data_IF_495761282166
#
_entry.id   IF_495761282166
#
_cell.length_a   1.000
_cell.length_b   1.000
_cell.length_c   1.000
_cell.angle_alpha   90.00
_cell.angle_beta   90.00
_cell.angle_gamma   90.00
#
_symmetry.space_group_name_H-M   'P 1'
#
loop_
_entity.id
_entity.type
_entity.pdbx_description
1 polymer ?
#
# COMPACT_ATOMS: atom_id res chain seq x y z
N UNK A 1 25.83 -20.17 19.28
CA UNK A 1 26.32 -20.69 20.19
C UNK A 1 26.49 -22.17 19.14
N UNK A 2 27.08 -23.11 19.72
CA UNK A 2 27.17 -24.35 18.89
C UNK A 2 28.11 -25.15 19.73
N UNK A 3 28.22 -26.34 19.35
CA UNK A 3 28.22 -27.49 19.60
C UNK A 3 29.77 -27.95 19.61
N UNK A 4 30.93 -28.16 20.53
CA UNK A 4 31.70 -28.70 19.79
C UNK A 4 32.16 -29.73 18.31
N UNK A 5 31.66 -30.60 18.49
CA UNK A 5 31.78 -31.36 17.65
C UNK A 5 30.91 -30.96 16.13
N UNK A 6 30.04 -29.65 16.20
CA UNK A 6 29.51 -29.33 15.02
C UNK A 6 30.37 -28.02 14.47
N UNK A 7 31.46 -26.99 15.12
CA UNK A 7 32.46 -26.64 14.73
C UNK A 7 33.06 -27.14 13.23
N UNK A 8 33.61 -28.40 12.84
CA UNK A 8 34.33 -28.55 12.02
C UNK A 8 33.56 -28.58 10.77
N UNK A 9 32.27 -29.38 10.78
CA UNK A 9 31.11 -29.46 9.78
C UNK A 9 30.86 -28.08 9.61
N UNK A 10 30.64 -27.27 10.10
CA UNK A 10 29.99 -25.97 10.55
C UNK A 10 31.02 -25.20 9.15
N UNK A 11 32.63 -24.98 9.70
CA UNK A 11 33.37 -24.46 9.21
C UNK A 11 33.48 -25.15 7.04
N UNK A 12 33.93 -26.39 7.49
CA UNK A 12 33.75 -27.20 6.40
C UNK A 12 32.45 -26.16 5.31
N UNK A 13 31.21 -26.21 5.76
CA UNK A 13 30.16 -25.81 4.94
C UNK A 13 30.04 -24.24 4.39
N UNK A 14 31.02 -23.41 5.26
CA UNK A 14 31.40 -21.87 5.11
C UNK A 14 30.28 -21.70 5.63
N UNK A 15 29.45 -22.28 7.14
CA UNK A 15 28.52 -21.41 7.43
C UNK A 15 28.95 -20.60 8.78
N UNK A 16 30.08 -20.75 8.99
CA UNK A 16 30.75 -19.91 10.74
C UNK A 16 31.81 -19.07 10.44
N UNK A 17 32.24 -18.23 9.21
CA UNK A 17 33.31 -17.63 8.32
C UNK A 17 34.07 -16.52 9.38
N UNK A 18 33.11 -15.99 10.11
CA UNK A 18 33.14 -15.20 11.04
C UNK A 18 33.28 -15.40 12.46
N UNK A 19 33.36 -16.65 12.85
CA UNK A 19 33.25 -16.91 14.26
C UNK A 19 34.48 -17.34 14.41
N UNK A 20 35.00 -16.90 16.39
CA UNK A 20 35.85 -17.28 16.25
C UNK A 20 35.66 -17.05 18.42
N UNK A 21 36.51 -17.28 19.28
CA UNK A 21 36.00 -17.92 20.54
C UNK A 21 35.89 -16.93 21.38
N UNK A 22 36.67 -15.58 20.44
CA UNK A 22 36.17 -14.32 21.18
C UNK A 22 34.52 -13.79 21.00
N UNK A 23 33.58 -14.23 20.30
CA UNK A 23 32.60 -14.19 19.58
C UNK A 23 31.72 -14.89 19.32
N UNK A 24 32.07 -16.28 19.40
CA UNK A 24 30.87 -17.51 19.85
C UNK A 24 31.31 -18.52 21.27
N UNK A 25 29.84 -18.86 21.71
CA UNK A 25 30.22 -19.61 22.96
C UNK A 25 30.52 -21.41 22.26
N UNK A 26 31.39 -21.79 22.32
CA UNK A 26 31.49 -23.03 21.94
C UNK A 26 31.02 -24.07 23.39
N UNK A 27 30.25 -25.42 22.73
CA UNK A 27 29.80 -26.39 24.07
C UNK A 27 30.50 -27.90 24.35
N UNK A 28 31.23 -28.29 25.12
CA UNK A 28 31.16 -29.23 25.08
C UNK A 28 31.00 -30.64 26.50
N UNK A 29 29.95 -31.14 26.28
CA UNK A 29 29.09 -31.67 27.26
C UNK A 29 28.86 -30.33 27.87
N UNK A 30 29.32 -30.95 29.73
CA UNK A 30 28.49 -29.60 30.54
C UNK A 30 29.88 -28.42 30.41
N UNK A 31 30.68 -28.47 29.82
CA UNK A 31 32.04 -27.44 29.37
C UNK A 31 31.53 -26.12 28.59
N UNK A 32 31.12 -25.20 28.75
CA UNK A 32 31.26 -23.67 27.92
C UNK A 32 32.69 -23.43 27.81
N UNK A 33 33.18 -23.06 26.39
CA UNK A 33 34.42 -22.59 25.77
C UNK A 33 34.02 -21.36 25.11
N UNK A 34 34.54 -20.39 25.68
CA UNK A 34 34.48 -18.91 25.38
C UNK A 34 35.66 -18.36 25.92
N UNK A 35 35.94 -17.20 25.04
CA UNK A 35 37.62 -16.41 25.60
C UNK A 35 37.30 -15.76 27.24
N UNK A 36 35.25 -15.00 27.45
CA UNK A 36 34.97 -14.76 28.01
C UNK A 36 34.12 -15.13 28.80
N UNK A 37 33.65 -15.20 29.90
CA UNK A 37 32.46 -15.87 31.04
C UNK A 37 30.73 -15.51 30.39
N UNK A 38 29.82 -16.51 30.34
CA UNK A 38 28.41 -16.32 29.85
C UNK A 38 28.07 -14.37 30.69
N UNK A 39 27.72 -13.67 29.35
CA UNK A 39 27.24 -12.58 30.00
C UNK A 39 26.26 -12.77 30.66
N UNK A 40 24.87 -13.47 30.45
CA UNK A 40 23.97 -13.93 31.71
C UNK A 40 23.86 -15.34 31.82
N UNK A 41 23.04 -15.69 32.67
CA UNK A 41 22.57 -17.05 33.15
C UNK A 41 22.15 -17.81 32.25
N UNK A 42 21.23 -17.04 31.61
CA UNK A 42 20.09 -17.65 30.30
C UNK A 42 20.72 -17.46 29.20
N UNK A 43 21.97 -17.37 28.95
CA UNK A 43 22.40 -16.71 27.73
C UNK A 43 22.12 -17.62 26.41
N UNK A 44 22.61 -18.87 26.44
CA UNK A 44 21.50 -19.58 25.57
C UNK A 44 19.78 -19.50 25.27
N UNK A 45 19.59 -19.62 26.09
CA UNK A 45 17.69 -19.26 26.02
C UNK A 45 17.53 -17.73 25.30
N UNK A 46 18.28 -16.52 25.02
CA UNK A 46 18.41 -15.63 25.11
C UNK A 46 18.73 -15.87 23.41
N UNK A 47 19.54 -16.54 23.09
CA UNK A 47 20.31 -16.45 21.92
C UNK A 47 19.34 -17.00 21.18
N UNK A 48 18.89 -17.99 21.18
CA UNK A 48 17.36 -18.88 20.98
C UNK A 48 16.09 -18.05 20.59
N UNK A 49 15.72 -16.98 21.70
CA UNK A 49 15.17 -15.85 21.55
C UNK A 49 15.50 -14.90 19.91
N UNK A 50 16.56 -14.51 19.89
CA UNK A 50 16.75 -13.87 19.01
C UNK A 50 16.99 -14.37 17.51
N UNK A 51 17.65 -15.89 17.61
CA UNK A 51 17.16 -16.84 16.20
C UNK A 51 15.73 -16.59 16.10
N UNK A 52 15.27 -16.73 17.09
CA UNK A 52 13.51 -16.95 16.62
C UNK A 52 13.06 -15.47 16.06
N UNK A 53 13.44 -14.54 16.32
CA UNK A 53 13.05 -12.96 16.33
C UNK A 53 13.70 -12.58 14.69
N UNK A 54 14.87 -13.10 14.76
CA UNK A 54 15.45 -12.98 13.19
C UNK A 54 14.42 -13.62 12.09
N UNK A 55 14.76 -15.07 12.49
CA UNK A 55 14.02 -15.86 11.40
C UNK A 55 12.63 -15.75 11.33
N UNK A 56 11.79 -15.23 12.42
CA UNK A 56 10.20 -14.65 11.85
C UNK A 56 10.25 -13.21 11.56
N UNK A 57 11.34 -12.21 11.56
CA UNK A 57 11.14 -11.16 10.60
C UNK A 57 11.02 -11.49 9.36
N UNK A 58 11.30 -12.72 8.70
CA UNK A 58 11.59 -12.63 7.26
C UNK A 58 10.26 -13.15 6.73
N UNK A 59 9.35 -12.96 7.75
CA UNK A 59 7.65 -13.35 7.39
C UNK A 59 7.48 -11.95 6.74
N UNK A 60 7.72 -11.00 6.41
CA UNK A 60 7.51 -9.69 6.10
C UNK A 60 6.75 -9.42 6.55
N UNK A 61 5.44 -9.94 7.44
CA UNK A 61 4.22 -8.71 8.08
C UNK A 61 4.34 -9.12 9.53
N UNK A 62 3.90 -7.85 10.26
CA UNK A 62 4.06 -7.79 11.86
C UNK A 62 3.15 -8.78 12.18
N UNK A 63 3.54 -9.84 13.13
CA UNK A 63 2.73 -10.66 14.15
C UNK A 63 2.41 -10.05 14.88
N UNK A 64 1.00 -10.55 15.22
CA UNK A 64 0.17 -10.02 16.56
C UNK A 64 -0.35 -11.27 17.29
N UNK A 65 0.87 -11.95 17.73
CA UNK A 65 0.26 -13.05 18.03
C UNK A 65 1.62 -13.55 19.80
N UNK A 66 1.11 -14.61 20.33
CA UNK A 66 2.42 -14.75 20.97
C UNK A 66 2.50 -16.38 20.80
N UNK A 67 4.32 -16.47 20.43
CA UNK A 67 5.30 -17.41 20.07
C UNK A 67 5.99 -18.25 21.32
N UNK A 68 4.92 -19.64 21.78
CA UNK A 68 5.22 -20.40 22.50
C UNK A 68 6.88 -21.70 21.96
N UNK A 69 7.92 -21.41 21.77
CA UNK A 69 8.92 -22.32 21.57
C UNK A 69 9.58 -22.81 22.26
N UNK A 70 9.41 -24.78 22.26
CA UNK A 70 10.11 -25.76 22.70
C UNK A 70 11.61 -26.20 21.99
N UNK A 71 12.64 -25.90 22.70
CA UNK A 71 13.76 -26.11 21.99
C UNK A 71 13.88 -25.73 20.28
N UNK A 72 13.99 -24.65 19.94
CA UNK A 72 13.51 -23.99 18.70
C UNK A 72 15.05 -24.45 18.01
N UNK A 73 15.17 -24.02 16.38
CA UNK A 73 16.20 -23.94 15.88
C UNK A 73 15.46 -23.92 14.17
N UNK A 74 16.46 -23.26 13.63
CA UNK A 74 15.96 -22.30 12.57
C UNK A 74 15.18 -22.87 11.43
N UNK A 75 15.09 -24.48 11.21
CA UNK A 75 14.67 -25.46 10.09
C UNK A 75 12.92 -25.02 10.78
N UNK A 76 12.94 -24.97 11.94
CA UNK A 76 11.28 -25.48 13.01
C UNK A 76 10.93 -23.97 12.55
N UNK A 77 11.64 -23.06 12.96
CA UNK A 77 11.23 -21.41 12.46
C UNK A 77 10.99 -21.07 11.32
N UNK A 78 12.11 -21.47 10.53
CA UNK A 78 11.40 -21.07 9.04
C UNK A 78 10.43 -22.46 8.33
N UNK A 79 9.92 -22.98 8.76
CA UNK A 79 8.80 -24.00 8.89
C UNK A 79 7.43 -23.64 9.22
N UNK A 80 7.53 -22.63 10.46
CA UNK A 80 6.50 -22.18 10.89
C UNK A 80 6.46 -20.71 10.21
N UNK A 81 7.42 -19.48 9.68
CA UNK A 81 7.36 -18.88 8.89
C UNK A 81 6.60 -18.88 7.54
N UNK A 82 6.97 -19.90 6.86
CA UNK A 82 6.19 -20.38 5.80
C UNK A 82 4.86 -20.69 5.85
N UNK A 83 4.76 -21.83 7.07
CA UNK A 83 3.54 -21.82 7.45
C UNK A 83 2.39 -20.24 7.91
N UNK A 84 2.91 -19.58 8.78
CA UNK A 84 2.24 -18.21 8.91
C UNK A 84 2.29 -17.43 7.50
N UNK A 85 3.19 -17.77 6.38
CA UNK A 85 2.75 -16.91 5.03
C UNK A 85 1.74 -17.70 4.44
N UNK A 86 1.98 -18.62 3.97
CA UNK A 86 1.07 -19.74 3.62
C UNK A 86 -0.42 -19.95 3.62
N UNK A 87 -0.86 -18.90 5.26
CA UNK A 87 -1.65 -19.51 5.71
C UNK A 87 -2.43 -17.83 5.78
N UNK A 88 -1.58 -17.00 5.73
CA UNK A 88 -1.61 -15.39 5.99
C UNK A 88 -2.13 -15.28 4.48
N UNK A 89 -1.67 -16.19 3.49
CA UNK A 89 -2.22 -15.43 1.92
C UNK A 89 -3.49 -16.00 1.72
N UNK A 90 -3.39 -17.58 2.52
CA UNK A 90 -5.12 -17.99 2.12
C UNK A 90 -6.18 -17.29 2.72
N UNK A 91 -5.82 -16.46 3.93
CA UNK A 91 -7.06 -15.58 4.48
C UNK A 91 -7.15 -14.52 3.80
N UNK A 92 -5.78 -14.13 3.50
CA UNK A 92 -5.70 -12.40 2.90
C UNK A 92 -6.53 -13.24 1.21
N UNK A 93 -6.17 -13.82 0.70
CA UNK A 93 -7.20 -14.31 -0.29
C UNK A 93 -8.73 -14.51 -0.44
N UNK A 94 -9.11 -14.69 0.79
CA UNK A 94 -10.57 -15.16 1.53
C UNK A 94 -11.32 -14.48 1.72
N UNK A 95 -10.48 -12.70 2.10
CA UNK A 95 -10.79 -11.61 2.55
C UNK A 95 -10.86 -10.46 1.18
N UNK A 96 -12.30 -10.07 1.15
CA UNK A 96 -12.39 -9.26 0.08
C UNK A 96 -11.33 -8.34 -0.15
N UNK A 97 -10.58 -7.88 -1.06
CA UNK A 97 -9.11 -6.97 -1.34
C UNK A 97 -9.13 -5.90 -0.54
N UNK A 98 -9.05 -5.71 0.33
CA UNK A 98 -8.83 -4.44 1.41
C UNK A 98 -7.60 -3.90 0.89
N UNK A 99 -6.93 -3.19 -0.40
CA UNK A 99 -6.36 -2.89 -0.99
C UNK A 99 -6.47 -1.11 -0.08
N UNK A 100 -7.28 -0.95 0.64
CA UNK A 100 -6.80 0.35 1.26
C UNK A 100 -5.26 0.95 1.33
N UNK A 101 -5.10 2.41 0.09
CA UNK A 101 -3.76 2.81 0.66
C UNK A 101 -3.62 3.41 1.79
N UNK A 102 -2.51 2.70 2.52
CA UNK A 102 -2.17 3.32 4.03
C UNK A 102 -2.26 5.06 3.87
N UNK A 103 -2.94 5.84 4.44
CA UNK A 103 -3.39 7.29 4.38
C UNK A 103 -4.04 7.24 5.72
N UNK A 104 -4.05 8.93 5.20
CA UNK A 104 -5.12 9.62 6.51
C UNK A 104 -6.53 9.65 6.79
N UNK A 105 -6.87 8.82 7.19
CA UNK A 105 -9.14 8.86 6.26
C UNK A 105 -9.48 8.81 5.07
N UNK A 106 -10.22 8.27 5.03
CA UNK A 106 -11.51 8.17 3.76
C UNK A 106 -12.17 8.60 3.74
N UNK A 107 -13.05 9.19 2.73
CA UNK A 107 -14.52 10.11 2.77
C UNK A 107 -15.58 9.11 1.74
N UNK A 108 -16.25 8.93 2.62
CA UNK A 108 -17.74 8.12 2.01
C UNK A 108 -18.40 8.57 0.57
N UNK A 109 -19.47 8.00 -0.08
CA UNK A 109 -20.29 8.90 -0.84
C UNK A 109 -21.15 10.32 0.01
N UNK A 110 -21.30 10.05 0.66
CA UNK A 110 -21.81 11.33 1.97
C UNK A 110 -21.35 12.18 1.68
N UNK A 111 -19.91 11.78 2.19
CA UNK A 111 -18.50 13.27 2.10
C UNK A 111 -18.37 13.78 1.54
N UNK A 112 -18.23 12.98 0.45
CA UNK A 112 -18.24 13.09 -1.12
C UNK A 112 -18.67 14.01 -1.50
N UNK A 113 -20.16 13.73 -1.77
CA UNK A 113 -21.51 14.78 -1.98
C UNK A 113 -21.51 16.17 -0.85
N UNK A 114 -21.25 16.52 0.16
CA UNK A 114 -21.14 17.48 0.96
C UNK A 114 -19.86 18.38 0.82
N UNK A 115 -18.94 18.05 -0.06
CA UNK A 115 -17.95 18.16 -0.65
C UNK A 115 -17.90 19.21 -1.91
N UNK A 116 -18.63 18.16 -2.89
CA UNK A 116 -18.72 18.08 -4.07
C UNK A 116 -19.85 18.26 -4.45
N UNK A 117 -20.24 19.45 -5.50
CA UNK A 117 -21.55 20.03 -6.14
C UNK A 117 -22.02 19.35 -6.34
N UNK A 118 -21.43 18.32 -7.51
CA UNK A 118 -21.70 17.43 -8.37
C UNK A 118 -22.70 16.50 -8.15
N UNK A 119 -23.83 16.18 -9.17
CA UNK A 119 -24.41 15.38 -8.84
C UNK A 119 -25.14 14.30 -10.05
N UNK A 120 -25.57 13.29 -9.59
CA UNK A 120 -26.14 12.56 -10.48
C UNK A 120 -26.52 13.05 -11.93
N UNK A 121 -26.57 12.93 -13.45
CA UNK A 121 -25.41 12.14 -13.80
C UNK A 121 -24.32 12.16 -13.60
N UNK A 122 -23.43 13.17 -13.25
CA UNK A 122 -22.29 13.63 -13.17
C UNK A 122 -21.32 13.75 -12.12
N UNK A 123 -21.79 12.92 -11.30
CA UNK A 123 -20.63 12.92 -9.73
C UNK A 123 -20.19 11.75 -10.52
N UNK A 124 -19.23 11.68 -10.73
CA UNK A 124 -18.11 10.73 -11.19
C UNK A 124 -16.81 9.68 -10.31
N UNK A 125 -17.27 10.49 -8.78
CA UNK A 125 -16.28 9.59 -7.85
C UNK A 125 -17.33 8.65 -6.63
N UNK A 126 -17.00 7.67 -6.63
CA UNK A 126 -17.84 7.13 -5.54
C UNK A 126 -17.41 7.09 -4.11
N UNK A 127 -16.53 7.34 -3.76
CA UNK A 127 -15.14 7.24 -2.66
C UNK A 127 -13.96 7.93 -2.69
N UNK A 128 -13.24 8.42 -2.13
CA UNK A 128 -11.94 8.50 -1.43
C UNK A 128 -11.37 7.62 -0.66
N UNK A 129 -10.44 6.50 -1.31
CA UNK A 129 -9.74 6.14 -0.55
C UNK A 129 -9.09 6.25 0.77
N UNK A 130 -8.23 7.71 0.30
CA UNK A 130 -7.03 8.34 1.43
C UNK A 130 -6.56 9.31 0.96
N UNK A 131 -5.42 9.70 1.77
CA UNK A 131 -4.83 10.84 1.58
C UNK A 131 -3.33 10.27 1.77
N UNK A 132 -2.08 10.83 1.03
CA UNK A 132 -1.18 10.54 1.82
C UNK A 132 -0.21 12.49 1.81
N UNK A 133 -0.29 12.59 3.42
CA UNK A 133 0.22 13.96 3.86
C UNK A 133 -1.18 15.07 2.73
N UNK A 134 -0.61 16.27 2.46
CA UNK A 134 -1.99 16.79 2.09
C UNK A 134 -1.98 17.75 0.60
N UNK A 135 -0.64 16.56 -0.47
CA UNK A 135 -0.51 16.76 -1.59
C UNK A 135 -0.95 15.55 -2.60
N UNK A 136 -1.48 14.38 -2.10
CA UNK A 136 -2.10 12.89 -2.69
C UNK A 136 -3.52 12.68 -2.28
N UNK A 137 -4.36 12.43 -3.23
CA UNK A 137 -4.87 11.83 -2.75
C UNK A 137 -5.33 10.60 -3.78
N UNK A 138 -6.09 9.56 -3.22
CA UNK A 138 -6.56 8.41 -3.86
C UNK A 138 -8.29 8.08 -3.89
N UNK A 139 -8.74 8.76 -5.07
CA UNK A 139 -10.63 8.02 -5.46
C UNK A 139 -10.68 7.14 -6.14
N UNK A 140 -12.08 6.30 -6.11
CA UNK A 140 -12.74 5.04 -6.79
C UNK A 140 -13.68 5.26 -7.24
N UNK A 141 -13.67 5.04 -8.77
CA UNK A 141 -14.83 4.85 -9.21
C UNK A 141 -15.03 3.58 -9.79
N UNK A 142 -16.10 2.78 -9.59
CA UNK A 142 -16.90 1.23 -10.23
C UNK A 142 -18.05 1.82 -10.73
N UNK A 143 -17.23 1.36 -12.53
CA UNK A 143 -17.83 1.11 -13.17
C UNK A 143 -19.29 0.16 -13.50
N UNK A 144 -20.08 0.69 -13.90
CA UNK A 144 -21.19 -0.21 -13.91
C UNK A 144 -21.82 -0.41 -15.33
N UNK A 145 -22.47 -0.95 -16.15
CA UNK A 145 -23.25 -1.44 -17.18
C UNK A 145 -24.55 -0.22 -17.19
N UNK A 146 -25.28 -0.09 -16.33
CA UNK A 146 -26.11 0.47 -15.71
C UNK A 146 -25.82 2.32 -15.73
N UNK A 147 -24.87 2.66 -16.59
CA UNK A 147 -24.69 4.09 -16.17
C UNK A 147 -25.31 4.45 -17.64
N UNK A 148 -25.93 6.16 -17.67
CA UNK A 148 -26.17 6.63 -18.54
C UNK A 148 -25.90 6.53 -20.17
N UNK A 149 -24.79 6.76 -19.98
CA UNK A 149 -23.57 7.37 -21.28
C UNK A 149 -23.48 5.89 -21.76
N UNK A 150 -23.62 4.37 -21.26
CA UNK A 150 -23.06 3.33 -21.94
C UNK A 150 -24.45 3.24 -22.83
N UNK A 151 -25.53 3.44 -22.78
CA UNK A 151 -26.58 3.18 -23.74
C UNK A 151 -26.16 4.24 -24.95
N UNK A 152 -25.49 5.12 -25.08
CA UNK A 152 -25.05 5.86 -26.29
C UNK A 152 -23.04 5.40 -26.59
N UNK A 153 -22.63 4.68 -25.90
CA UNK A 153 -21.05 4.91 -25.95
C UNK A 153 -20.44 3.19 -25.65
N UNK A 154 -20.80 2.34 -26.43
CA UNK A 154 -21.57 2.58 -27.68
C UNK A 154 -22.68 1.20 -28.22
N UNK A 155 -24.02 1.20 -28.75
CA UNK A 155 -24.80 -0.01 -28.84
C UNK A 155 -23.78 -0.97 -29.17
N UNK A 156 -23.95 -1.84 -28.21
CA UNK A 156 -23.14 -3.51 -28.35
C UNK A 156 -21.72 -3.23 -28.16
N UNK A 157 -21.33 -2.70 -27.96
CA UNK A 157 -19.62 -2.15 -27.52
C UNK A 157 -19.30 -1.14 -26.04
N UNK A 158 -20.07 -1.12 -24.72
CA UNK A 158 -20.27 -0.23 -23.83
C UNK A 158 -18.51 -0.18 -23.42
N UNK A 159 -17.95 0.94 -23.91
CA UNK A 159 -16.68 1.42 -23.45
C UNK A 159 -16.75 3.05 -22.45
N UNK A 160 -16.53 3.30 -21.38
CA UNK A 160 -16.41 4.49 -20.71
C UNK A 160 -15.52 5.61 -21.69
N UNK A 161 -16.75 6.72 -21.77
CA UNK A 161 -16.17 7.87 -22.51
C UNK A 161 -14.79 8.51 -21.61
N UNK A 162 -13.38 8.16 -22.71
CA UNK A 162 -12.12 9.03 -22.23
C UNK A 162 -12.58 10.60 -21.21
N UNK A 163 -13.01 11.27 -21.38
CA UNK A 163 -13.70 12.76 -21.33
C UNK A 163 -14.52 12.58 -19.98
N UNK A 164 -14.97 11.38 -19.60
CA UNK A 164 -15.60 10.98 -18.36
C UNK A 164 -14.39 11.00 -17.51
N UNK A 165 -13.77 9.99 -18.04
CA UNK A 165 -12.28 9.45 -16.95
C UNK A 165 -11.59 11.07 -16.41
N UNK A 166 -11.36 11.45 -17.49
CA UNK A 166 -10.70 13.12 -17.57
C UNK A 166 -11.98 13.95 -16.35
N UNK A 167 -12.65 13.99 -16.04
CA UNK A 167 -13.82 14.32 -15.15
C UNK A 167 -13.82 13.76 -13.85
N UNK A 168 -13.43 12.80 -13.73
CA UNK A 168 -13.51 11.58 -12.35
C UNK A 168 -11.89 12.41 -11.95
N UNK A 169 -10.90 12.15 -13.00
CA UNK A 169 -9.87 12.44 -12.39
C UNK A 169 -9.85 14.05 -11.81
N UNK A 170 -10.46 15.23 -12.26
CA UNK A 170 -10.98 16.56 -12.05
C UNK A 170 -11.49 16.47 -10.37
N UNK A 171 -12.84 15.79 -10.27
CA UNK A 171 -13.26 15.75 -9.09
C UNK A 171 -11.99 14.95 -7.74
N UNK A 172 -11.70 14.29 -7.89
CA UNK A 172 -10.79 13.99 -7.28
C UNK A 172 -9.63 14.81 -6.85
N UNK A 173 -8.96 15.54 -7.80
CA UNK A 173 -7.66 16.72 -7.71
C UNK A 173 -8.60 17.63 -7.20
N UNK A 174 -10.21 17.84 -7.35
CA UNK A 174 -11.10 19.13 -6.29
C UNK A 174 -11.11 18.74 -4.84
N UNK A 175 -11.37 17.69 -4.69
CA UNK A 175 -11.32 17.33 -3.27
C UNK A 175 -10.06 17.42 -2.56
N UNK A 176 -8.93 17.31 -3.03
CA UNK A 176 -7.33 17.04 -2.79
C UNK A 176 -7.27 18.48 -2.50
N UNK A 177 -7.61 19.66 -2.85
CA UNK A 177 -7.56 21.25 -3.39
C UNK A 177 -8.31 21.86 -2.29
N UNK A 178 -9.36 20.82 -2.33
CA UNK A 178 -10.07 21.67 -0.66
C UNK A 178 -9.84 21.70 0.76
N UNK A 179 -9.50 20.19 0.83
CA UNK A 179 -8.67 20.05 1.91
C UNK A 179 -7.74 20.66 2.01
N UNK A 180 -6.67 21.42 1.49
CA UNK A 180 -6.11 21.82 1.73
C UNK A 180 -6.04 23.66 2.02
N UNK A 181 -6.90 23.86 0.66
CA UNK A 181 -7.85 25.67 1.06
C UNK A 181 -8.14 25.60 2.54
N UNK A 182 -8.44 24.59 3.41
CA UNK A 182 -9.35 24.95 4.60
C UNK A 182 -10.78 25.66 4.43
N UNK A 183 -11.34 25.52 3.38
CA UNK A 183 -12.40 26.78 3.16
C UNK A 183 -13.41 25.80 2.18
N UNK A 184 -14.72 25.70 2.77
CA UNK A 184 -15.70 25.39 2.36
C UNK A 184 -16.63 25.83 1.28
N UNK A 185 -16.32 27.31 1.14
CA UNK A 185 -16.84 28.75 -0.04
C UNK A 185 -16.30 28.95 -1.26
N UNK A 186 -15.46 28.12 -2.05
CA UNK A 186 -14.89 28.36 -3.10
C UNK A 186 -15.68 27.23 -4.29
N UNK A 187 -15.66 27.24 -5.19
CA UNK A 187 -15.90 26.45 -6.14
C UNK A 187 -14.27 26.26 -7.20
N UNK A 188 -14.08 25.26 -7.52
CA UNK A 188 -13.14 24.98 -8.78
C UNK A 188 -13.62 24.91 -9.67
N UNK A 189 -13.12 25.57 -10.67
CA UNK A 189 -13.58 25.68 -11.82
C UNK A 189 -12.43 24.92 -12.96
N UNK A 190 -12.42 23.91 -13.49
CA UNK A 190 -11.98 23.41 -14.36
C UNK A 190 -11.43 24.17 -15.34
N UNK A 191 -9.43 24.55 -15.57
CA UNK A 191 -9.43 25.26 -16.74
C UNK A 191 -8.67 24.82 -17.94
N UNK A 192 -8.05 24.05 -17.41
CA UNK A 192 -7.14 23.78 -18.74
C UNK A 192 -6.97 21.71 -18.02
N UNK A 193 -6.74 20.60 -19.60
CA UNK A 193 -5.87 19.83 -19.50
C UNK A 193 -5.03 19.37 -20.35
N UNK A 194 -3.87 19.40 -19.97
CA UNK A 194 -2.38 19.09 -20.70
C UNK A 194 -2.16 17.50 -20.75
N UNK A 195 -1.17 17.20 -21.81
CA UNK A 195 -0.56 16.07 -22.06
C UNK A 195 -1.94 14.81 -21.30
N UNK A 196 -2.76 15.03 -21.59
CA UNK A 196 -3.83 13.99 -21.91
C UNK A 196 -3.72 12.57 -22.58
N UNK A 197 -3.72 11.56 -21.82
CA UNK A 197 -3.25 10.08 -22.75
C UNK A 197 -4.07 9.29 -22.35
N UNK A 198 -5.15 8.28 -23.68
CA UNK A 198 -5.94 7.29 -23.09
C UNK A 198 -5.48 6.26 -23.58
N UNK A 199 -4.69 5.54 -22.74
CA UNK A 199 -3.56 4.11 -23.17
C UNK A 199 -4.73 2.88 -23.08
N UNK A 200 -6.07 2.79 -22.68
CA UNK A 200 -6.14 1.43 -22.94
C UNK A 200 -8.34 1.98 -22.58
N UNK A 201 -9.18 1.18 -23.70
CA UNK A 201 -10.03 1.40 -23.10
C UNK A 201 -10.54 0.94 -21.78
N UNK A 202 -12.02 1.64 -20.92
CA UNK A 202 -12.45 1.13 -19.77
C UNK A 202 -13.86 0.49 -20.09
N UNK A 203 -14.29 -0.35 -19.54
CA UNK A 203 -15.58 -1.40 -19.88
C UNK A 203 -16.28 -1.21 -18.02
N UNK A 204 -17.47 -1.82 -18.23
CA UNK A 204 -18.52 -2.25 -17.29
C UNK A 204 -17.46 -3.19 -16.63
N UNK A 205 -17.60 -3.10 -15.10
CA UNK A 205 -17.05 -4.23 -14.55
C UNK A 205 -15.52 -3.57 -13.76
N UNK A 206 -15.16 -2.65 -14.04
CA UNK A 206 -13.83 -2.04 -14.06
C UNK A 206 -13.77 -1.38 -12.83
N UNK A 207 -13.09 -0.66 -11.82
CA UNK A 207 -13.08 -0.27 -11.02
C UNK A 207 -12.01 0.78 -11.18
N UNK A 208 -11.93 1.99 -11.10
CA UNK A 208 -11.19 3.02 -11.53
C UNK A 208 -10.66 3.59 -10.25
N UNK A 209 -9.58 2.95 -9.65
CA UNK A 209 -8.34 3.54 -9.09
C UNK A 209 -7.58 4.94 -9.57
N UNK A 210 -8.14 6.60 -9.01
CA UNK A 210 -7.88 7.98 -9.28
C UNK A 210 -7.01 7.97 -8.27
N UNK A 211 -5.47 8.38 -9.19
CA UNK A 211 -4.48 8.93 -8.36
C UNK A 211 -4.84 10.73 -8.76
N UNK A 212 -4.21 11.52 -7.66
CA UNK A 212 -3.96 13.05 -7.91
C UNK A 212 -2.95 13.38 -7.02
N UNK A 213 -2.30 14.04 -7.54
CA UNK A 213 -1.10 14.44 -7.26
C UNK A 213 -0.90 16.33 -7.24
N UNK A 214 -0.57 16.89 -6.26
CA UNK A 214 -0.62 18.30 -5.88
C UNK A 214 0.84 18.53 -6.97
N UNK A 215 0.94 19.35 -8.05
CA UNK A 215 1.79 19.55 -8.66
C UNK A 215 2.55 21.60 -8.14
N UNK A 216 1.74 22.00 -8.59
CA UNK A 216 1.81 23.27 -7.70
C UNK A 216 0.59 23.85 -7.53
N UNK A 217 0.57 24.87 -6.47
CA UNK A 217 -0.44 25.70 -5.85
C UNK A 217 0.03 27.47 -5.78
N UNK A 218 -0.67 28.27 -6.58
CA UNK A 218 -0.30 29.68 -6.78
C UNK A 218 -1.15 30.41 -6.29
N UNK A 219 -0.51 31.24 -4.98
CA UNK A 219 -1.58 32.72 -4.21
C UNK A 219 -2.93 31.92 -4.18
N UNK A 220 -3.26 30.58 -3.66
CA UNK A 220 -4.50 30.35 -3.16
C UNK A 220 -5.91 30.22 -4.41
N UNK A 221 -5.07 30.37 -5.76
CA UNK A 221 -5.84 30.30 -6.89
C UNK A 221 -6.03 30.08 -7.82
N UNK A 222 -4.93 29.52 -8.07
CA UNK A 222 -4.32 28.99 -9.33
C UNK A 222 -4.14 27.20 -8.85
N UNK A 223 -4.49 26.26 -9.18
CA UNK A 223 -3.87 24.48 -9.03
C UNK A 223 -3.35 23.91 -9.82
N UNK A 224 -2.43 23.06 -10.04
CA UNK A 224 -2.28 22.47 -10.98
C UNK A 224 -1.74 21.22 -10.46
N UNK A 225 -2.36 19.70 -11.06
CA UNK A 225 -2.86 18.56 -10.23
C UNK A 225 -2.11 17.54 -11.74
N UNK A 226 -1.36 17.07 -11.20
CA UNK A 226 -1.35 15.30 -11.96
C UNK A 226 -1.95 14.28 -11.54
N UNK A 227 -2.76 14.08 -12.71
CA UNK A 227 -3.57 13.07 -12.67
C UNK A 227 -3.87 11.34 -13.24
N UNK A 228 -3.96 10.18 -12.49
CA UNK A 228 -3.72 9.02 -13.58
C UNK A 228 -4.95 8.12 -13.37
N UNK A 229 -5.79 7.41 -13.97
CA UNK A 229 -6.70 6.49 -13.73
C UNK A 229 -6.08 4.87 -13.48
N UNK A 230 -5.97 3.84 -12.67
CA UNK A 230 -5.21 2.81 -13.04
C UNK A 230 -6.44 1.93 -13.18
N UNK A 231 -6.57 0.84 -13.53
CA UNK A 231 -7.14 -0.57 -13.42
C UNK A 231 -6.59 -1.93 -13.65
N UNK A 232 -6.79 -2.49 -12.55
CA UNK A 232 -6.22 -3.81 -12.54
C UNK A 232 -4.40 -3.87 -13.00
N UNK A 233 -4.07 -2.14 -11.88
CA UNK A 233 -2.16 -2.11 -11.93
C UNK A 233 -2.08 -1.73 -13.47
N UNK A 234 -2.56 -1.12 -14.25
CA UNK A 234 -2.38 -0.53 -15.67
C UNK A 234 -2.98 0.68 -15.66
N UNK A 235 -2.33 1.98 -15.78
CA UNK A 235 -2.71 3.38 -16.25
C UNK A 235 -3.72 3.23 -17.71
N UNK A 236 -5.02 3.49 -17.61
CA UNK A 236 -5.54 3.53 -18.36
C UNK A 236 -5.86 4.81 -19.01
N UNK A 237 -6.09 5.79 -18.04
CA UNK A 237 -5.49 7.31 -18.57
C UNK A 237 -4.56 8.40 -17.77
N UNK A 238 -4.05 9.12 -18.18
CA UNK A 238 -3.40 10.47 -17.10
C UNK A 238 -3.29 11.70 -17.85
N UNK A 239 -3.55 12.77 -17.19
CA UNK A 239 -3.24 14.19 -17.94
C UNK A 239 -2.53 14.90 -16.37
N UNK A 240 -2.26 16.20 -16.92
CA UNK A 240 -2.58 17.24 -16.03
C UNK A 240 -3.13 18.24 -16.39
N UNK A 241 -3.69 18.48 -14.62
CA UNK A 241 -5.24 19.28 -14.15
C UNK A 241 -5.07 20.76 -13.92
N UNK A 242 -5.68 21.51 -14.20
CA UNK A 242 -5.51 23.34 -14.03
C UNK A 242 -6.49 23.56 -13.56
N UNK A 243 -6.62 24.09 -11.99
CA UNK A 243 -7.99 24.19 -11.47
C UNK A 243 -7.47 25.98 -10.99
N UNK A 244 -9.01 27.11 -11.01
CA UNK A 244 -8.91 27.88 -10.50
C UNK A 244 -9.89 27.95 -9.54
N UNK A 245 -9.79 28.55 -8.31
CA UNK A 245 -10.68 29.01 -7.25
C UNK A 245 -11.44 29.88 -7.68
N UNK A 246 -12.93 30.14 -7.64
CA UNK A 246 -13.66 31.22 -7.59
C UNK A 246 -13.88 31.26 -6.05
N UNK A 247 -14.30 32.47 -5.10
CA UNK A 247 -14.93 32.48 -4.11
C UNK A 247 -16.89 32.28 -4.59
N UNK A 248 -17.82 32.04 -4.03
CA UNK A 248 -18.95 32.24 -3.94
C UNK A 248 -19.39 32.92 -3.82
#
# INVERSE_FOLDING_TARGET
FVYYEEVAPLMEKNLIKGGSLENAIVVRGDAVLSKEPLRFADEFARHKILDIIGDIALIGTRIRGHIIAVKPGHAANAELARAIVKQHAKITALSVPRTFPPGEGGLDINQVMEILPHRFPFLMVDRILGFEGETKCTGMKTVTVNEPYFAGHFPGHPVMPGVLQVEAMAQVASILLMKLAKSASRIGYFMSADEVKFRKPVFPGDTLFIHAELIKARSNRLAKARCSCVVNDAVVSEGDLMFTFLDK
#
